data_IF_953111990309
#
_entry.id   IF_953111990309
#
_cell.length_a   1.000
_cell.length_b   1.000
_cell.length_c   1.000
_cell.angle_alpha   90.00
_cell.angle_beta   90.00
_cell.angle_gamma   90.00
#
_symmetry.space_group_name_H-M   'P 1'
#
loop_
_entity.id
_entity.type
_entity.pdbx_description
1 polymer ?
#
# COMPACT_ATOMS: atom_id res chain seq x y z
N UNK A 1 -9.53 -19.79 2.87
CA UNK A 1 -9.71 -18.91 3.81
C UNK A 1 -8.08 -18.22 3.93
N UNK A 2 -7.88 -17.23 2.83
CA UNK A 2 -5.91 -16.73 2.79
C UNK A 2 -5.89 -16.99 4.87
N UNK A 3 -5.06 -17.39 5.20
CA UNK A 3 -4.11 -17.43 6.21
C UNK A 3 -3.58 -15.83 6.62
N UNK A 4 -3.78 -15.27 7.61
CA UNK A 4 -3.51 -14.11 7.91
C UNK A 4 -2.37 -14.11 8.39
N UNK A 5 -1.21 -13.93 7.94
CA UNK A 5 0.27 -14.12 8.59
C UNK A 5 0.70 -12.62 8.39
N UNK A 6 0.71 -12.06 9.53
CA UNK A 6 1.34 -10.69 9.62
C UNK A 6 2.64 -10.91 10.54
N UNK A 7 3.50 -9.77 10.05
CA UNK A 7 4.67 -9.37 10.72
C UNK A 7 4.98 -7.98 10.69
N UNK A 8 5.92 -7.92 11.71
CA UNK A 8 6.45 -5.88 11.99
C UNK A 8 7.84 -6.26 11.20
N UNK A 9 7.43 -5.28 10.12
CA UNK A 9 9.17 -4.79 9.08
C UNK A 9 10.02 -3.52 10.08
N UNK A 10 11.07 -3.78 9.51
CA UNK A 10 11.67 -2.69 10.57
C UNK A 10 11.80 -0.96 11.48
N UNK A 11 10.89 -0.56 9.76
CA UNK A 11 10.30 0.80 10.08
C UNK A 11 8.96 0.32 10.96
N UNK A 12 8.61 -0.85 10.94
CA UNK A 12 7.80 -1.10 12.48
C UNK A 12 6.22 -0.82 12.11
N UNK A 13 5.74 -0.84 10.44
CA UNK A 13 5.09 -1.36 10.13
C UNK A 13 4.32 -2.43 9.58
N UNK A 14 3.42 -3.14 9.79
CA UNK A 14 2.49 -4.25 9.32
C UNK A 14 2.92 -4.91 7.97
N UNK A 15 3.30 -5.98 7.96
CA UNK A 15 3.90 -6.40 6.49
C UNK A 15 2.43 -7.76 6.23
N UNK A 16 2.41 -8.46 5.66
CA UNK A 16 1.91 -9.74 5.58
C UNK A 16 2.93 -10.91 4.63
N UNK A 17 2.93 -12.31 4.82
CA UNK A 17 3.44 -13.26 4.41
C UNK A 17 2.19 -14.27 4.08
N UNK A 18 2.46 -14.39 2.40
CA UNK A 18 1.62 -15.11 1.46
C UNK A 18 2.08 -16.76 1.03
N UNK A 19 1.66 -17.05 2.06
CA UNK A 19 2.06 -18.18 2.04
C UNK A 19 1.79 -20.03 0.31
N UNK A 20 1.13 -19.14 -0.03
CA UNK A 20 0.50 -19.60 -1.38
C UNK A 20 1.98 -19.41 -2.38
N UNK A 21 2.54 -18.22 -2.63
CA UNK A 21 3.48 -18.11 -3.05
C UNK A 21 5.24 -17.92 -2.50
N UNK A 22 4.93 -18.46 -1.28
CA UNK A 22 5.85 -18.42 -0.37
C UNK A 22 6.58 -17.27 -0.32
N UNK A 23 6.07 -15.91 0.06
CA UNK A 23 6.60 -14.75 -0.22
C UNK A 23 6.24 -13.78 0.85
N UNK A 24 6.98 -12.27 1.54
CA UNK A 24 6.30 -11.57 1.52
C UNK A 24 5.80 -10.50 0.73
N UNK A 25 4.45 -10.10 0.96
CA UNK A 25 4.12 -8.89 0.49
C UNK A 25 4.61 -7.78 0.29
N UNK A 26 5.13 -7.61 1.34
CA UNK A 26 6.52 -6.22 1.52
C UNK A 26 7.99 -6.00 1.94
N UNK A 27 8.73 -5.40 1.36
CA UNK A 27 10.21 -5.84 2.14
C UNK A 27 10.20 -5.61 3.39
N UNK A 28 11.04 -6.41 3.70
CA UNK A 28 11.60 -6.44 5.57
C UNK A 28 12.11 -5.15 5.59
N UNK A 29 12.33 -4.38 4.84
CA UNK A 29 12.95 -3.04 5.39
C UNK A 29 11.85 -1.98 6.07
N UNK A 30 10.67 -1.95 5.19
CA UNK A 30 9.46 -1.23 5.43
C UNK A 30 8.27 -0.93 5.07
N UNK A 31 6.90 -1.61 4.92
CA UNK A 31 6.05 -1.57 4.00
C UNK A 31 5.47 -0.09 3.90
N UNK A 32 5.52 0.46 4.76
CA UNK A 32 5.61 2.17 4.57
C UNK A 32 6.57 2.67 4.17
N UNK A 33 7.98 2.75 4.62
CA UNK A 33 8.84 3.19 3.93
C UNK A 33 9.14 2.81 2.40
N UNK A 34 9.07 1.89 1.62
CA UNK A 34 8.60 1.13 0.23
C UNK A 34 7.57 2.08 -0.16
N UNK A 35 6.48 2.10 0.54
CA UNK A 35 5.40 3.46 -0.42
C UNK A 35 5.59 4.17 -0.23
N UNK A 36 6.24 5.37 -0.08
CA UNK A 36 6.18 6.33 -0.08
C UNK A 36 7.76 6.22 -1.19
N UNK A 37 8.98 5.71 -0.72
CA UNK A 37 10.07 6.15 -1.54
C UNK A 37 10.35 5.65 -2.85
N UNK A 38 9.36 4.55 -2.96
CA UNK A 38 9.03 4.31 -4.71
C UNK A 38 8.33 4.29 -5.36
N UNK A 39 6.85 4.45 -4.87
CA UNK A 39 5.47 4.44 -5.03
C UNK A 39 5.59 6.05 -5.40
N UNK A 40 5.12 7.03 -3.66
CA UNK A 40 4.76 8.52 -3.64
C UNK A 40 5.89 9.56 -4.19
N UNK A 41 7.01 9.62 -3.48
CA UNK A 41 7.76 10.29 -3.50
C UNK A 41 8.33 10.88 -5.27
N UNK A 42 8.38 9.70 -6.10
CA UNK A 42 8.73 10.09 -6.92
C UNK A 42 7.76 10.67 -7.77
N UNK A 43 6.41 10.58 -7.63
CA UNK A 43 5.18 11.18 -8.08
C UNK A 43 5.37 12.73 -8.34
N UNK A 44 4.99 13.53 -9.78
CA UNK A 44 4.61 14.89 -9.59
C UNK A 44 3.10 14.63 -8.78
N UNK A 45 2.81 15.21 -7.89
CA UNK A 45 0.92 14.96 -7.61
C UNK A 45 0.36 16.64 -8.65
N UNK A 46 -1.00 16.44 -8.86
CA UNK A 46 -1.76 17.55 -8.94
C UNK A 46 -2.96 17.52 -8.74
N UNK A 47 -3.59 18.49 -8.62
CA UNK A 47 -5.49 18.06 -8.35
C UNK A 47 -6.36 17.73 -9.91
N UNK A 48 -7.44 17.07 -9.00
CA UNK A 48 -8.20 16.37 -10.04
C UNK A 48 -7.42 15.23 -10.97
N UNK A 49 -6.87 14.18 -10.48
CA UNK A 49 -5.73 13.07 -10.47
C UNK A 49 -6.63 11.82 -10.85
N UNK A 50 -6.63 10.78 -11.85
CA UNK A 50 -7.30 9.64 -11.81
C UNK A 50 -6.38 8.39 -11.46
N UNK A 51 -6.54 7.74 -10.66
CA UNK A 51 -4.85 6.58 -10.35
C UNK A 51 -5.81 5.46 -10.31
N UNK A 52 -4.35 4.48 -11.12
CA UNK A 52 -4.77 2.70 -11.05
C UNK A 52 -3.64 2.63 -10.09
N UNK A 53 -4.29 1.53 -8.73
CA UNK A 53 -3.54 1.02 -8.14
C UNK A 53 -3.68 -0.47 -8.39
N UNK A 54 -2.51 -1.05 -8.61
CA UNK A 54 -2.39 -2.36 -9.13
C UNK A 54 -1.97 -3.29 -8.51
N UNK A 55 -2.20 -4.41 -7.87
CA UNK A 55 -2.09 -4.92 -6.53
C UNK A 55 -2.13 -4.69 -5.36
N UNK A 56 -3.11 -4.03 -5.11
CA UNK A 56 -3.94 -3.54 -4.15
C UNK A 56 -3.31 -3.33 -2.50
N UNK A 57 -3.01 -5.21 -2.35
CA UNK A 57 -3.22 -6.03 -1.23
C UNK A 57 -3.21 -5.53 0.07
N UNK A 58 -2.68 -4.57 0.74
CA UNK A 58 -3.62 -4.03 1.80
C UNK A 58 -2.75 -2.87 1.94
N UNK A 59 -2.95 -1.78 0.38
CA UNK A 59 -3.35 -0.67 0.50
C UNK A 59 -2.36 -0.02 0.70
N UNK A 60 -0.69 -0.19 1.29
CA UNK A 60 0.20 1.07 1.57
C UNK A 60 0.33 2.23 0.56
N UNK A 61 0.09 1.57 -1.02
CA UNK A 61 0.49 2.79 -1.70
C UNK A 61 -0.68 3.92 -1.93
N UNK A 62 -1.88 3.47 -1.89
CA UNK A 62 -3.10 3.81 -1.51
C UNK A 62 -3.07 5.10 -0.38
N UNK A 63 -2.73 4.79 0.65
CA UNK A 63 -2.98 5.19 1.78
C UNK A 63 -1.52 5.89 1.87
N UNK A 64 -0.25 6.13 1.60
CA UNK A 64 0.58 6.77 1.12
C UNK A 64 0.56 7.92 0.19
N UNK A 65 -0.26 7.54 -1.22
CA UNK A 65 -0.78 8.62 -1.82
C UNK A 65 -2.11 9.73 -1.07
N UNK A 66 -3.15 9.01 -0.47
CA UNK A 66 -3.68 9.80 0.20
C UNK A 66 -3.41 10.54 1.37
N UNK A 67 -2.45 9.95 1.65
CA UNK A 67 -1.68 11.34 2.99
C UNK A 67 -1.18 12.26 2.45
N UNK A 68 0.12 12.11 1.46
CA UNK A 68 0.64 13.16 0.75
C UNK A 68 -1.02 13.87 0.32
N UNK A 69 -1.76 13.47 -0.34
CA UNK A 69 -3.10 14.33 -1.29
C UNK A 69 -3.33 15.53 0.20
N UNK A 70 -3.87 14.81 0.84
CA UNK A 70 -4.66 15.96 1.84
C UNK A 70 -3.81 16.45 2.35
N UNK A 71 -2.52 16.17 2.84
CA UNK A 71 -1.14 17.18 3.50
C UNK A 71 -0.88 18.48 2.15
N UNK A 72 -1.07 18.12 1.02
CA UNK A 72 -0.86 18.73 -0.13
C UNK A 72 -2.22 19.64 -0.37
N UNK A 73 -3.01 19.74 0.33
CA UNK A 73 -4.87 20.25 0.23
C UNK A 73 -5.09 20.30 -1.55
N UNK A 74 -4.81 19.36 -2.11
CA UNK A 74 -5.10 18.97 -3.26
C UNK A 74 -6.51 18.72 -2.84
N UNK A 75 -7.35 18.56 -4.33
CA UNK A 75 -8.98 18.82 -4.34
C UNK A 75 -9.38 17.52 -4.65
N UNK A 76 -9.67 16.74 -5.65
CA UNK A 76 -10.01 15.41 -6.36
C UNK A 76 -8.76 14.36 -6.51
N UNK A 77 -9.51 13.55 -6.22
CA UNK A 77 -9.14 12.28 -6.68
C UNK A 77 -9.77 11.30 -6.98
N UNK A 78 -9.75 10.21 -7.97
CA UNK A 78 -9.87 8.78 -7.92
C UNK A 78 -9.20 7.48 -8.13
N UNK A 79 -9.35 6.81 -6.92
CA UNK A 79 -8.59 5.44 -7.30
C UNK A 79 -9.64 4.67 -7.70
N UNK A 80 -8.95 3.88 -8.62
CA UNK A 80 -9.38 2.69 -9.08
C UNK A 80 -7.62 1.44 -7.91
N UNK A 81 -8.50 1.03 -7.10
CA UNK A 81 -8.05 -0.21 -6.52
C UNK A 81 -8.14 -1.58 -7.10
N UNK A 82 -7.10 -2.43 -7.58
CA UNK A 82 -7.48 -3.78 -8.31
C UNK A 82 -6.55 -4.78 -7.59
N UNK A 83 -7.39 -5.92 -6.83
CA UNK A 83 -6.29 -7.14 -6.62
C UNK A 83 -7.26 -8.47 -6.45
N UNK A 84 -6.45 -9.63 -6.94
CA UNK A 84 -7.06 -10.86 -7.42
C UNK A 84 -8.04 -11.23 -5.56
N UNK A 85 -7.18 -10.86 -4.62
CA UNK A 85 -7.81 -11.45 -3.39
C UNK A 85 -8.80 -10.10 -2.61
N UNK A 86 -10.02 -10.42 -2.50
CA UNK A 86 -10.99 -8.94 -2.09
C UNK A 86 -10.81 -9.00 -0.57
N UNK A 87 -9.63 -10.42 0.56
CA UNK A 87 -9.90 -10.07 1.51
C UNK A 87 -8.79 -9.75 2.16
N UNK A 88 -7.90 -9.20 1.37
CA UNK A 88 -6.43 -8.42 1.30
C UNK A 88 -7.57 -6.90 1.21
N UNK A 89 -8.02 -6.59 0.85
CA UNK A 89 -8.81 -5.16 0.23
C UNK A 89 -9.58 -5.04 1.71
N UNK A 90 -10.23 -5.93 2.19
CA UNK A 90 -11.39 -5.69 3.16
C UNK A 90 -10.80 -5.22 4.35
N UNK A 91 -9.40 -6.50 4.63
CA UNK A 91 -8.88 -5.70 6.09
C UNK A 91 -8.12 -4.58 6.31
N UNK A 92 -7.59 -3.77 4.86
CA UNK A 92 -6.65 -2.77 4.88
C UNK A 92 -7.08 -1.81 5.57
N UNK A 93 -7.89 -1.14 5.70
CA UNK A 93 -8.65 0.03 6.62
C UNK A 93 -8.22 -0.36 8.40
N UNK A 94 -8.38 -1.64 8.35
CA UNK A 94 -7.77 -2.22 9.93
C UNK A 94 -6.52 -2.33 10.05
N UNK A 95 -6.03 -2.24 9.34
CA UNK A 95 -4.07 -2.47 9.09
C UNK A 95 -3.57 -1.25 9.75
N UNK A 96 -2.93 -1.27 11.03
CA UNK A 96 -2.00 -0.50 10.91
C UNK A 96 -1.33 -0.17 11.09
N UNK A 97 -0.62 1.02 10.85
CA UNK A 97 0.34 1.99 9.56
C UNK A 97 1.76 1.66 10.58
N UNK A 98 1.68 1.59 12.11
CA UNK A 98 3.06 1.08 12.99
C UNK A 98 2.64 0.59 13.95
N UNK A 99 3.31 -0.58 14.59
CA UNK A 99 3.28 -1.00 16.09
C UNK A 99 4.35 -0.08 16.73
N UNK A 100 4.10 0.47 17.99
CA UNK A 100 4.95 0.62 18.87
C UNK A 100 5.86 -0.32 19.38
N UNK A 101 7.22 0.70 19.96
CA UNK A 101 8.12 -0.38 20.75
C UNK A 101 7.90 -1.25 21.63
N UNK A 102 6.50 -0.64 22.55
CA UNK A 102 6.01 -1.35 23.75
C UNK A 102 4.88 -2.61 23.61
N UNK A 103 4.33 -1.91 22.65
CA UNK A 103 3.71 -3.15 21.78
C UNK A 103 4.09 -4.36 21.74
N UNK A 104 5.73 -4.40 20.96
CA UNK A 104 6.44 -5.10 20.25
C UNK A 104 7.02 -5.73 21.67
N UNK A 105 7.51 -5.34 22.72
CA UNK A 105 8.03 -6.17 23.51
C UNK A 105 7.52 -6.92 24.49
N UNK A 106 5.92 -6.47 24.91
CA UNK A 106 4.80 -7.40 25.43
C UNK A 106 4.22 -8.36 24.43
N UNK A 107 4.62 -8.29 23.13
CA UNK A 107 3.86 -9.57 22.04
C UNK A 107 5.41 -10.28 22.03
N UNK A 108 6.38 -10.05 21.81
CA UNK A 108 7.52 -10.91 21.23
C UNK A 108 7.81 -12.11 22.47
N UNK A 109 7.13 -12.14 23.50
CA UNK A 109 6.85 -12.99 24.55
C UNK A 109 5.66 -14.23 24.13
N UNK A 110 4.88 -13.62 23.23
CA UNK A 110 3.33 -14.53 23.70
C UNK A 110 3.35 -14.67 22.14
N UNK A 111 3.61 -13.82 21.24
CA UNK A 111 3.98 -13.82 19.46
C UNK A 111 4.36 -15.73 19.33
N UNK A 112 5.18 -16.24 20.09
CA UNK A 112 5.96 -16.51 19.28
C UNK A 112 6.27 -18.36 20.13
N UNK A 113 4.99 -18.24 20.75
CA UNK A 113 4.81 -19.58 21.57
C UNK A 113 3.89 -20.73 20.75
N UNK A 114 3.52 -20.01 20.11
CA UNK A 114 2.73 -21.54 19.32
C UNK A 114 2.49 -22.08 17.81
N UNK A 115 3.36 -21.04 17.10
CA UNK A 115 3.53 -21.04 15.02
C UNK A 115 4.44 -22.04 15.07
N UNK A 116 3.94 -23.12 14.64
CA UNK A 116 4.99 -24.47 13.50
C UNK A 116 5.16 -23.27 12.41
N UNK A 117 4.44 -22.63 11.93
CA UNK A 117 4.82 -21.26 10.24
C UNK A 117 5.67 -20.12 10.95
N UNK A 118 5.83 -20.20 12.11
CA UNK A 118 6.81 -19.15 12.47
C UNK A 118 8.09 -19.57 12.46
N UNK A 119 8.87 -20.89 12.35
CA UNK A 119 10.01 -21.12 11.92
C UNK A 119 10.50 -20.74 10.44
N UNK A 120 9.31 -20.67 9.79
CA UNK A 120 9.94 -20.49 8.33
C UNK A 120 10.37 -19.51 8.16
N UNK A 121 9.03 -18.37 8.42
CA UNK A 121 9.22 -17.07 8.21
C UNK A 121 10.31 -16.14 9.32
N UNK A 122 10.96 -16.79 10.42
CA UNK A 122 11.45 -16.50 11.32
C UNK A 122 13.03 -16.56 10.54
N UNK A 123 13.39 -17.46 9.66
CA UNK A 123 14.38 -17.64 8.79
C UNK A 123 14.65 -16.60 7.93
N UNK A 124 13.32 -15.98 7.27
CA UNK A 124 13.80 -14.46 6.26
C UNK A 124 13.78 -13.24 7.44
N UNK A 125 12.83 -13.03 8.29
CA UNK A 125 12.44 -12.15 9.59
C UNK A 125 13.88 -12.02 9.91
N UNK A 126 14.50 -13.10 10.78
CA UNK A 126 15.70 -12.74 12.02
C UNK A 126 16.86 -12.11 11.47
N UNK A 127 17.45 -12.10 10.12
CA UNK A 127 18.96 -11.29 9.49
C UNK A 127 18.29 -9.84 9.12
N UNK A 128 17.38 -9.23 9.21
CA UNK A 128 17.20 -7.72 9.40
C UNK A 128 16.70 -6.95 10.70
N UNK A 129 16.61 -7.34 11.68
CA UNK A 129 15.96 -6.24 12.36
C UNK A 129 17.16 -5.50 12.96
N UNK A 130 17.58 -4.48 12.36
CA UNK A 130 18.26 -3.39 12.64
C UNK A 130 17.06 -2.00 12.63
N UNK A 131 16.30 -1.84 14.16
CA UNK A 131 15.71 -0.52 13.98
C UNK A 131 16.21 0.50 13.51
N UNK A 132 15.74 1.36 12.74
CA UNK A 132 15.64 2.90 12.66
C UNK A 132 14.76 3.42 12.66
N UNK A 133 14.19 4.52 13.38
CA UNK A 133 13.00 5.54 13.73
C UNK A 133 12.41 5.39 12.05
N UNK A 134 10.88 5.26 11.89
CA UNK A 134 10.33 5.58 10.66
C UNK A 134 10.65 6.72 10.49
N UNK A 135 10.67 7.28 9.05
CA UNK A 135 11.08 8.65 8.11
C UNK A 135 9.22 9.31 8.17
N UNK A 136 8.60 8.09 8.02
CA UNK A 136 6.92 8.36 7.69
C UNK A 136 5.91 8.00 8.62
N UNK A 137 4.95 8.86 8.67
CA UNK A 137 3.71 8.44 9.31
C UNK A 137 2.02 8.74 8.49
N UNK A 138 1.49 7.92 8.46
CA UNK A 138 -0.14 8.30 8.20
C UNK A 138 -1.04 8.82 9.06
N UNK A 139 -1.69 9.78 8.29
CA UNK A 139 -2.72 10.81 8.83
C UNK A 139 -3.94 9.48 9.64
N UNK A 140 -4.36 9.70 10.51
CA UNK A 140 -5.46 8.54 11.16
C UNK A 140 -6.86 8.75 10.33
N UNK A 141 -7.23 10.09 9.59
CA UNK A 141 -7.95 10.00 8.49
C UNK A 141 -7.77 9.24 7.17
N UNK A 142 -6.68 8.82 7.16
CA UNK A 142 -6.35 8.25 5.53
C UNK A 142 -7.45 6.92 6.23
N UNK A 143 -7.18 5.45 7.34
CA UNK A 143 -7.35 4.55 7.40
C UNK A 143 -8.94 4.70 7.62
N UNK A 144 -9.71 5.75 7.90
CA UNK A 144 -10.86 6.12 7.98
C UNK A 144 -11.69 5.70 6.84
N UNK A 145 -10.74 7.05 5.90
CA UNK A 145 -11.32 7.05 4.20
C UNK A 145 -11.68 5.23 3.86
N UNK A 146 -10.78 4.80 4.12
CA UNK A 146 -10.44 3.58 3.52
C UNK A 146 -11.37 2.45 4.00
N UNK A 147 -11.91 2.48 5.19
CA UNK A 147 -13.14 2.38 6.16
C UNK A 147 -14.56 2.50 5.82
N UNK A 148 -14.74 3.79 5.18
CA UNK A 148 -16.08 4.19 4.41
C UNK A 148 -16.16 4.04 3.37
N UNK A 149 -15.41 3.68 2.84
CA UNK A 149 -15.51 2.79 0.92
C UNK A 149 -15.37 1.69 0.96
N UNK A 150 -15.35 0.93 1.71
CA UNK A 150 -15.42 -0.26 1.97
C UNK A 150 -16.07 -1.68 2.87
N UNK A 151 -16.60 -0.61 4.00
CA UNK A 151 -17.21 -1.02 5.46
C UNK A 151 -19.14 -1.94 5.33
N UNK A 152 -19.47 -1.58 3.60
CA UNK A 152 -20.78 -2.17 2.94
C UNK A 152 -20.35 -3.31 2.69
N UNK A 153 -19.06 -4.14 2.14
CA UNK A 153 -19.00 -4.86 1.67
C UNK A 153 -17.79 -6.02 3.01
N UNK A 154 -17.50 -5.73 3.85
CA UNK A 154 -16.99 -6.67 4.63
C UNK A 154 -18.22 -7.77 5.23
N UNK A 155 -17.20 -9.12 5.64
CA UNK A 155 -18.22 -9.95 5.65
C UNK A 155 -17.57 -10.42 7.29
N UNK A 156 -18.86 -11.86 7.82
CA UNK A 156 -18.33 -12.99 8.69
C UNK A 156 -17.18 -13.09 8.84
N UNK A 157 -16.47 -13.85 7.37
CA UNK A 157 -15.11 -14.35 7.39
C UNK A 157 -14.13 -13.31 7.67
N UNK A 158 -14.14 -12.11 7.16
CA UNK A 158 -13.29 -11.01 7.81
C UNK A 158 -13.16 -10.89 9.23
N UNK A 159 -15.06 -10.14 9.71
CA UNK A 159 -14.76 -9.93 10.93
C UNK A 159 -14.20 -11.18 11.85
N UNK A 160 -14.03 -12.41 11.41
CA UNK A 160 -13.81 -13.59 12.59
C UNK A 160 -12.16 -13.04 12.94
N UNK A 161 -11.70 -12.74 11.56
CA UNK A 161 -10.15 -12.40 11.74
C UNK A 161 -9.61 -11.00 12.55
N UNK A 162 -10.53 -10.27 11.74
CA UNK A 162 -10.75 -8.77 12.79
C UNK A 162 -10.41 -8.67 14.49
N UNK A 163 -11.61 -9.72 14.69
CA UNK A 163 -11.55 -9.68 16.32
C UNK A 163 -11.04 -10.79 17.08
N UNK A 164 -10.07 -12.00 16.50
CA UNK A 164 -9.13 -12.73 16.97
C UNK A 164 -8.18 -12.25 17.63
N UNK A 165 -7.99 -12.96 19.07
CA UNK A 165 -7.29 -11.92 19.92
C UNK A 165 -5.83 -11.91 19.34
N UNK A 166 -5.08 -13.39 18.86
CA UNK A 166 -3.66 -13.08 18.18
C UNK A 166 -3.61 -12.11 17.48
N UNK A 167 -4.63 -11.53 16.79
CA UNK A 167 -4.55 -10.40 15.27
C UNK A 167 -4.56 -8.81 16.34
N UNK A 168 -5.29 -8.90 17.12
CA UNK A 168 -5.88 -7.32 17.67
C UNK A 168 -4.72 -6.45 17.93
N UNK A 169 -2.77 -7.04 17.46
CA UNK A 169 -1.87 -6.01 18.07
C UNK A 169 -1.56 -5.58 16.40
N UNK A 170 -2.07 -6.11 15.18
CA UNK A 170 -1.69 -5.57 14.47
C UNK A 170 -3.03 -4.82 13.22
N UNK A 171 -3.97 -4.56 14.12
CA UNK A 171 -5.17 -3.65 13.82
C UNK A 171 -5.45 -2.66 14.64
N UNK A 172 -5.94 -1.22 14.05
CA UNK A 172 -6.05 -0.10 14.29
C UNK A 172 -7.27 -0.69 15.42
N UNK A 173 -7.07 -0.15 16.28
CA UNK A 173 -7.70 -0.10 17.43
C UNK A 173 -9.42 0.88 17.49
N UNK A 174 -8.73 2.30 16.63
CA UNK A 174 -9.65 3.04 16.34
C UNK A 174 -11.28 2.44 15.39
N UNK A 175 -10.70 1.69 14.37
CA UNK A 175 -11.01 1.93 13.36
C UNK A 175 -12.20 0.08 13.44
N UNK A 176 -11.42 -0.76 14.56
CA UNK A 176 -12.01 -1.65 15.04
C UNK A 176 -13.51 -1.27 16.01
N UNK A 177 -13.25 -0.50 16.32
CA UNK A 177 -14.26 0.37 17.59
C UNK A 177 -15.09 0.97 16.51
N UNK A 178 -15.24 2.08 15.62
CA UNK A 178 -15.78 2.29 14.50
C UNK A 178 -17.05 1.40 14.22
N UNK A 179 -16.10 0.22 13.38
CA UNK A 179 -16.54 -1.01 12.97
C UNK A 179 -18.13 -1.81 13.83
N UNK A 180 -17.23 -2.29 15.30
CA UNK A 180 -18.25 -2.78 15.99
C UNK A 180 -19.28 -1.72 16.22
N UNK A 181 -19.10 -0.75 16.67
CA UNK A 181 -20.26 0.61 16.29
C UNK A 181 -21.32 0.24 15.39
N UNK A 182 -20.51 0.05 14.18
CA UNK A 182 -21.78 0.04 13.02
C UNK A 182 -22.51 -1.21 12.52
N UNK A 183 -21.56 -2.35 13.17
CA UNK A 183 -22.14 -3.99 13.29
C UNK A 183 -23.21 -3.71 14.32
N UNK A 184 -23.21 -2.88 15.45
CA UNK A 184 -24.22 -2.75 16.49
C UNK A 184 -25.51 -1.95 16.14
N UNK A 185 -25.39 -0.97 14.80
CA UNK A 185 -26.15 -0.48 14.54
C UNK A 185 -26.96 -0.63 13.72
N UNK A 186 -26.71 -1.70 12.97
CA UNK A 186 -27.28 -3.03 12.19
C UNK A 186 -28.02 -3.40 12.44
N UNK A 187 -27.80 -4.16 14.00
CA UNK A 187 -28.42 -4.92 14.44
C UNK A 187 -29.31 -4.10 16.06
N UNK A 188 -30.50 -3.50 16.06
CA UNK A 188 -31.39 -3.50 16.67
C UNK A 188 -31.02 -1.93 17.86
N UNK A 189 -31.25 -0.84 17.07
CA UNK A 189 -32.00 0.29 17.71
C UNK A 189 -32.57 1.38 16.97
N UNK A 190 -34.36 1.90 17.33
CA UNK A 190 -34.96 2.86 16.92
C UNK A 190 -34.15 4.05 16.45
N UNK A 191 -34.70 4.90 15.64
CA UNK A 191 -34.00 6.26 15.57
C UNK A 191 -33.66 7.64 16.49
N UNK A 192 -34.49 7.44 17.23
CA UNK A 192 -34.31 8.73 18.27
C UNK A 192 -33.60 8.33 19.63
N UNK A 193 -33.86 7.12 19.65
CA UNK A 193 -32.77 6.77 21.14
C UNK A 193 -31.24 6.57 20.88
N UNK A 194 -30.94 6.32 19.66
CA UNK A 194 -29.62 6.13 19.00
C UNK A 194 -28.54 7.69 19.06
N UNK A 195 -29.39 8.74 18.08
CA UNK A 195 -28.36 9.81 18.52
C UNK A 195 -28.82 10.54 19.96
N UNK A 196 -29.46 10.25 21.17
CA UNK A 196 -29.57 10.34 22.28
C UNK A 196 -28.23 9.58 23.18
N UNK A 197 -28.65 8.37 22.63
CA UNK A 197 -27.49 7.05 23.58
C UNK A 197 -26.20 7.62 22.97
N UNK A 198 -25.73 7.86 21.90
CA UNK A 198 -24.42 7.58 21.59
C UNK A 198 -23.94 9.34 21.86
N UNK A 199 -24.92 9.90 22.18
CA UNK A 199 -24.28 11.86 22.77
C UNK A 199 -24.25 11.90 24.18
N UNK A 200 -25.23 10.81 24.76
CA UNK A 200 -25.35 10.36 25.99
C UNK A 200 -24.10 9.77 26.54
N UNK A 201 -23.49 8.81 25.72
CA UNK A 201 -22.47 8.25 25.79
C UNK A 201 -20.90 8.26 26.00
N UNK A 202 -20.74 9.48 24.60
CA UNK A 202 -19.87 10.48 24.59
C UNK A 202 -19.70 11.50 25.73
N UNK A 203 -21.24 12.09 26.10
CA UNK A 203 -21.08 13.13 27.17
C UNK A 203 -21.00 12.40 28.51
N UNK A 204 -21.21 11.09 28.85
CA UNK A 204 -21.00 10.54 30.50
C UNK A 204 -19.37 10.22 30.57
N UNK A 205 -18.82 9.94 29.16
CA UNK A 205 -17.61 8.84 29.26
C UNK A 205 -16.30 10.27 28.71
N UNK A 206 -16.71 11.40 28.54
CA UNK A 206 -16.01 12.33 28.48
C UNK A 206 -16.32 13.79 28.80
N UNK A 207 -17.46 14.09 29.34
CA UNK A 207 -17.98 15.76 30.09
C UNK A 207 -18.75 15.51 31.21
N UNK A 208 -19.24 14.31 30.90
CA UNK A 208 -20.13 14.86 32.97
C UNK A 208 -18.75 14.62 33.54
N UNK A 209 -18.61 15.37 34.47
CA UNK A 209 -17.88 15.64 35.66
C UNK A 209 -18.71 14.89 36.78
N UNK A 210 -18.99 13.74 36.93
CA UNK A 210 -19.70 12.75 37.94
C UNK A 210 -18.48 11.91 38.68
N UNK A 211 -17.95 11.87 38.14
CA UNK A 211 -16.10 11.14 38.59
C UNK A 211 -15.15 12.02 39.54
N UNK A 212 -15.24 13.47 39.33
CA UNK A 212 -14.03 14.53 39.23
C UNK A 212 -14.46 15.71 40.64
N UNK A 213 -15.86 15.24 41.75
CA UNK A 213 -16.20 16.03 42.53
C UNK A 213 -15.63 15.39 43.76
N UNK A 214 -15.32 14.29 44.21
CA UNK A 214 -14.77 13.58 45.55
C UNK A 214 -13.79 13.36 46.01
N UNK A 215 -12.91 13.85 44.97
CA UNK A 215 -11.30 13.68 45.48
C UNK A 215 -10.24 14.41 44.85
N UNK A 216 -11.04 15.55 45.12
CA UNK A 216 -10.35 16.97 44.86
C UNK A 216 -9.29 17.91 45.83
N UNK A 217 -9.51 17.16 47.64
CA UNK A 217 -8.97 17.82 48.42
C UNK A 217 -7.92 17.26 49.06
N UNK A 218 -7.53 16.14 48.34
CA UNK A 218 -5.95 15.72 49.49
C UNK A 218 -5.73 14.86 47.76
N UNK A 219 -4.89 15.37 47.02
CA UNK A 219 -3.57 14.47 46.22
C UNK A 219 -2.54 15.57 45.08
N UNK A 220 -1.91 16.50 45.74
CA UNK A 220 -1.27 17.09 45.01
C UNK A 220 -0.08 15.75 44.23
N UNK A 221 0.35 16.07 43.14
CA UNK A 221 1.09 15.46 41.87
C UNK A 221 0.14 14.17 41.46
N UNK A 222 -0.78 14.61 40.45
CA UNK A 222 -0.84 14.02 39.16
C UNK A 222 -1.09 14.59 37.95
N UNK A 223 -0.18 14.79 36.67
CA UNK A 223 -0.59 15.54 35.98
C UNK A 223 -1.52 14.82 34.97
N UNK A 224 -2.58 14.54 34.78
CA UNK A 224 -3.24 13.99 33.48
C UNK A 224 -3.70 14.95 32.33
N UNK A 225 -3.41 14.13 31.77
CA UNK A 225 -2.99 14.53 30.23
C UNK A 225 -4.29 15.46 29.41
N UNK A 226 -3.75 16.95 29.37
CA UNK A 226 -5.04 17.92 28.47
C UNK A 226 -5.48 17.78 26.89
N UNK A 227 -3.88 16.66 26.56
CA UNK A 227 -3.96 15.98 24.80
C UNK A 227 -5.40 15.18 24.84
N UNK A 228 -5.94 14.72 25.61
CA UNK A 228 -7.02 13.58 25.45
C UNK A 228 -8.58 14.65 25.39
N UNK A 229 -8.59 15.56 25.91
CA UNK A 229 -9.93 16.23 25.88
C UNK A 229 -10.03 17.17 24.96
N UNK A 230 -8.52 16.97 24.36
CA UNK A 230 -8.44 18.25 23.01
C UNK A 230 -8.78 17.26 21.81
N UNK A 231 -8.71 16.03 21.82
CA UNK A 231 -9.63 14.85 20.52
C UNK A 231 -10.43 14.69 20.54
N UNK A 232 -11.58 14.63 22.05
CA UNK A 232 -13.19 15.06 21.65
C UNK A 232 -13.35 16.22 21.55
N UNK A 233 -13.35 17.48 21.78
CA UNK A 233 -13.68 18.78 21.22
C UNK A 233 -13.36 18.67 20.64
N UNK A 234 -12.42 18.80 19.29
CA UNK A 234 -11.91 18.10 17.86
C UNK A 234 -12.81 17.51 17.49
N UNK A 235 -13.07 16.50 17.91
CA UNK A 235 -14.16 15.25 17.03
C UNK A 235 -15.68 15.77 16.88
N UNK A 236 -16.25 16.29 17.73
CA UNK A 236 -17.13 17.13 17.86
C UNK A 236 -17.43 18.44 17.12
N UNK A 237 -15.98 19.10 17.31
CA UNK A 237 -16.34 21.24 16.91
C UNK A 237 -15.59 20.48 15.31
N UNK A 238 -14.79 20.01 14.87
CA UNK A 238 -14.16 19.55 13.31
C UNK A 238 -15.71 19.09 12.37
N UNK A 239 -16.85 19.48 12.43
CA UNK A 239 -17.72 19.75 11.48
C UNK A 239 -17.82 20.98 11.63
N UNK A 240 -16.56 21.94 11.95
CA UNK A 240 -16.73 23.55 11.67
C UNK A 240 -15.11 24.17 11.39
N UNK A 241 -14.54 24.60 10.62
CA UNK A 241 -13.84 25.45 10.33
C UNK A 241 -12.33 25.34 11.01
N UNK A 242 -12.07 25.41 12.25
CA UNK A 242 -10.77 25.81 13.06
C UNK A 242 -9.73 25.41 13.03
N UNK A 243 -10.04 23.70 12.88
CA UNK A 243 -8.76 22.48 13.05
C UNK A 243 -8.55 22.57 11.61
N UNK A 244 -9.88 22.70 10.52
CA UNK A 244 -9.57 22.45 9.28
C UNK A 244 -9.07 23.81 8.42
N UNK A 245 -9.03 25.08 9.11
CA UNK A 245 -8.67 26.42 8.76
C UNK A 245 -7.68 26.03 7.74
N UNK A 246 -6.68 24.79 8.10
CA UNK A 246 -5.67 24.53 7.00
C UNK A 246 -5.79 23.54 6.17
N UNK A 247 -7.24 22.92 6.22
CA UNK A 247 -7.26 21.40 5.66
C UNK A 247 -8.61 21.42 5.24
N UNK A 248 -8.95 22.78 3.63
CA UNK A 248 -10.68 22.68 3.35
C UNK A 248 -11.35 21.60 2.10
N UNK A 249 -10.36 20.43 2.35
CA UNK A 249 -10.86 19.07 1.35
C UNK A 249 -12.23 18.82 1.67
N UNK A 250 -12.96 18.54 0.79
CA UNK A 250 -14.47 17.67 0.78
C UNK A 250 -14.28 16.45 0.70
N UNK A 251 -14.86 15.86 1.88
CA UNK A 251 -14.57 14.12 1.34
C UNK A 251 -15.26 13.64 0.27
N UNK A 252 -15.60 14.67 -0.04
CA UNK A 252 -16.53 13.91 -1.57
C UNK A 252 -15.58 14.17 -2.33
N UNK A 253 -14.48 14.35 -2.46
CA UNK A 253 -13.65 14.74 -3.22
C UNK A 253 -12.83 13.50 -3.49
N UNK A 254 -12.68 12.73 -2.17
CA UNK A 254 -11.69 11.37 -2.54
C UNK A 254 -12.86 10.61 -2.89
N UNK A 255 -12.96 9.89 -4.04
CA UNK A 255 -13.40 8.22 -4.29
C UNK A 255 -12.84 7.47 -4.82
N UNK A 256 -12.74 6.06 -3.62
CA UNK A 256 -12.06 4.65 -4.17
C UNK A 256 -13.05 3.85 -4.46
N UNK A 257 -12.55 3.22 -5.13
CA UNK A 257 -13.43 2.20 -6.40
C UNK A 257 -12.46 0.78 -6.10
N UNK A 258 -13.29 -0.15 -5.57
CA UNK A 258 -12.46 -1.82 -5.30
C UNK A 258 -12.75 -2.52 -6.19
N UNK A 259 -12.16 -3.41 -7.22
CA UNK A 259 -12.27 -4.20 -7.87
C UNK A 259 -11.34 -5.75 -7.42
N UNK A 260 -12.20 -6.88 -7.41
CA UNK A 260 -11.49 -7.88 -7.05
C UNK A 260 -11.71 -9.12 -7.97
N UNK A 261 -10.69 -8.87 -8.67
CA UNK A 261 -10.59 -9.79 -9.95
C UNK A 261 -9.07 -9.61 -10.90
N UNK A 262 -8.86 -9.60 -11.50
CA UNK A 262 -7.68 -10.09 -12.47
C UNK A 262 -7.59 -8.69 -13.51
N UNK A 263 -5.94 -8.30 -13.20
CA UNK A 263 -5.86 -6.95 -13.65
C UNK A 263 -5.94 -7.10 -14.80
N UNK A 264 -5.97 -8.53 -15.75
CA UNK A 264 -5.90 -8.27 -17.12
C UNK A 264 -7.28 -7.89 -17.64
N UNK A 265 -8.23 -8.85 -16.95
CA UNK A 265 -9.66 -8.64 -17.00
C UNK A 265 -9.87 -7.33 -17.05
N UNK A 266 -9.28 -6.17 -15.67
CA UNK A 266 -9.96 -5.15 -15.48
C UNK A 266 -9.84 -4.31 -16.59
N UNK A 267 -8.38 -4.08 -17.66
CA UNK A 267 -7.73 -3.05 -18.23
C UNK A 267 -8.41 -3.51 -19.77
N UNK A 268 -9.02 -4.81 -20.32
CA UNK A 268 -9.74 -4.85 -21.29
C UNK A 268 -10.73 -4.35 -21.25
N UNK A 269 -11.46 -3.92 -20.43
CA UNK A 269 -12.82 -3.46 -20.29
C UNK A 269 -13.28 -2.60 -20.00
N UNK A 270 -11.80 -1.23 -19.14
CA UNK A 270 -12.00 -0.40 -18.73
C UNK A 270 -11.86 0.83 -19.95
N UNK A 271 -12.52 1.52 -19.80
CA UNK A 271 -11.94 2.85 -20.77
C UNK A 271 -11.59 4.20 -20.27
N UNK A 272 -10.75 3.76 -19.03
CA UNK A 272 -10.42 5.20 -17.66
C UNK A 272 -9.02 5.41 -18.27
N UNK A 273 -8.79 6.78 -18.45
CA UNK A 273 -7.68 7.27 -18.72
C UNK A 273 -6.65 7.29 -17.51
N UNK A 274 -5.47 7.21 -16.77
CA UNK A 274 -5.06 7.61 -15.40
C UNK A 274 -3.74 8.40 -15.67
N UNK A 275 -3.74 9.41 -14.61
CA UNK A 275 -2.65 9.82 -14.25
C UNK A 275 -1.52 9.81 -13.81
N UNK A 276 -1.82 8.50 -13.00
CA UNK A 276 -0.78 7.62 -11.92
C UNK A 276 -1.35 6.15 -12.20
N UNK A 277 -0.22 5.37 -12.44
CA UNK A 277 -0.33 3.71 -11.95
C UNK A 277 0.89 3.59 -11.22
N UNK A 278 -0.24 2.93 -10.07
CA UNK A 278 0.87 2.26 -9.01
C UNK A 278 1.19 0.78 -9.57
N UNK A 279 2.24 0.20 -9.61
CA UNK A 279 2.34 -1.22 -9.98
C UNK A 279 3.45 -1.38 -9.06
N UNK A 280 2.30 -2.72 -8.33
CA UNK A 280 2.95 -3.28 -7.01
C UNK A 280 3.18 -4.58 -6.95
N UNK A 281 3.08 -5.83 -7.76
CA UNK A 281 2.62 -7.20 -7.86
C UNK A 281 3.90 -7.88 -7.18
N UNK A 282 3.76 -9.03 -7.62
CA UNK A 282 4.53 -10.34 -6.34
C UNK A 282 6.24 -10.29 -8.11
N UNK A 283 6.94 -10.42 -7.60
CA UNK A 283 8.50 -10.57 -8.60
C UNK A 283 7.92 -11.48 -10.22
N UNK A 284 8.61 -10.72 -10.92
CA UNK A 284 8.27 -11.18 -12.25
C UNK A 284 8.17 -12.70 -12.75
N UNK A 285 9.19 -13.53 -11.70
CA UNK A 285 8.93 -15.30 -11.74
C UNK A 285 7.39 -15.40 -11.13
N UNK A 286 7.02 -14.75 -10.39
CA UNK A 286 5.95 -15.37 -9.77
C UNK A 286 4.80 -14.82 -10.46
N UNK A 287 4.48 -13.76 -10.87
CA UNK A 287 3.26 -13.61 -11.47
C UNK A 287 3.62 -12.51 -13.00
N UNK A 288 4.61 -13.35 -13.54
CA UNK A 288 5.04 -13.05 -15.22
C UNK A 288 3.82 -12.02 -15.85
N UNK A 289 2.35 -12.60 -15.56
CA UNK A 289 1.00 -11.65 -16.47
C UNK A 289 1.49 -10.67 -16.58
N UNK A 290 1.42 -9.89 -15.08
CA UNK A 290 1.23 -8.38 -14.94
C UNK A 290 2.70 -7.28 -15.29
N UNK A 291 3.52 -8.22 -16.02
CA UNK A 291 5.11 -7.62 -16.13
C UNK A 291 5.03 -8.06 -17.78
N UNK A 292 4.51 -8.60 -18.25
CA UNK A 292 4.23 -9.16 -20.08
C UNK A 292 4.74 -7.55 -20.53
N UNK A 293 5.51 -7.20 -21.51
CA UNK A 293 5.46 -6.23 -22.60
C UNK A 293 4.37 -5.57 -23.46
N UNK A 294 3.20 -7.03 -23.35
CA UNK A 294 1.88 -6.80 -23.93
C UNK A 294 1.03 -6.27 -22.90
N UNK A 295 0.78 -6.59 -21.58
CA UNK A 295 0.44 -5.89 -20.38
C UNK A 295 0.61 -4.64 -20.26
N UNK A 296 1.82 -4.12 -20.83
CA UNK A 296 2.56 -2.65 -20.70
C UNK A 296 2.18 -1.58 -21.77
N UNK A 297 2.12 -2.41 -23.11
CA UNK A 297 1.12 -2.33 -24.06
C UNK A 297 -0.14 -1.56 -23.73
N UNK A 298 -1.19 -2.62 -23.08
CA UNK A 298 -2.14 -1.87 -22.64
C UNK A 298 -2.34 -0.85 -21.43
N UNK A 299 -0.83 -0.54 -20.50
CA UNK A 299 -1.39 0.13 -19.56
C UNK A 299 -0.74 1.51 -20.02
N UNK A 300 0.43 1.34 -21.19
CA UNK A 300 0.24 2.73 -21.71
C UNK A 300 -0.87 3.10 -22.77
N UNK A 301 -1.63 2.35 -23.41
CA UNK A 301 -2.81 2.79 -24.02
C UNK A 301 -4.30 3.34 -22.83
N UNK A 302 -3.72 3.10 -21.86
CA UNK A 302 -4.57 3.38 -20.59
C UNK A 302 -3.84 4.69 -19.83
N UNK A 303 -2.83 5.09 -20.39
CA UNK A 303 -2.07 5.88 -19.41
C UNK A 303 -2.51 7.60 -20.90
N UNK A 304 -2.95 9.06 -19.48
CA UNK A 304 -2.86 10.19 -20.34
C UNK A 304 -1.37 10.58 -20.62
N UNK A 305 -1.65 11.51 -21.27
CA UNK A 305 -0.36 12.18 -21.80
C UNK A 305 1.10 12.15 -21.39
N UNK A 306 0.22 12.75 -20.11
CA UNK A 306 1.43 13.09 -18.94
C UNK A 306 1.37 12.73 -17.90
N UNK A 307 0.79 11.50 -17.76
CA UNK A 307 0.51 10.03 -16.94
C UNK A 307 2.08 9.79 -16.39
N UNK A 308 1.96 8.99 -15.47
CA UNK A 308 3.02 8.35 -14.34
C UNK A 308 3.18 7.07 -14.14
N UNK A 309 3.90 6.29 -14.57
CA UNK A 309 4.04 4.77 -14.30
C UNK A 309 4.98 4.43 -12.66
N UNK A 310 4.73 3.71 -11.84
CA UNK A 310 6.09 3.84 -11.01
C UNK A 310 5.68 2.55 -10.08
N UNK A 311 6.67 1.61 -10.76
CA UNK A 311 7.13 0.64 -9.53
C UNK A 311 8.39 0.06 -9.14
N UNK A 312 8.26 -0.71 -8.06
CA UNK A 312 9.80 -1.08 -7.56
C UNK A 312 10.78 -1.79 -8.02
N UNK A 313 10.09 -2.71 -9.25
CA UNK A 313 10.93 -3.40 -10.05
C UNK A 313 12.30 -2.84 -10.90
N UNK A 314 13.53 -3.15 -10.70
CA UNK A 314 14.53 -2.42 -11.23
C UNK A 314 15.29 -3.33 -12.02
N UNK A 315 14.70 -4.56 -12.70
CA UNK A 315 14.75 -5.60 -13.44
C UNK A 315 14.98 -5.45 -14.90
N UNK A 316 15.82 -5.79 -15.40
CA UNK A 316 16.25 -5.58 -16.88
C UNK A 316 14.85 -5.94 -17.87
N UNK A 317 14.65 -6.95 -17.66
CA UNK A 317 13.34 -7.45 -18.35
C UNK A 317 11.92 -6.64 -17.85
N UNK A 318 11.95 -6.02 -17.12
CA UNK A 318 10.71 -5.22 -17.25
C UNK A 318 11.19 -3.70 -17.63
N UNK A 319 11.94 -3.50 -17.73
CA UNK A 319 12.85 -2.00 -18.50
C UNK A 319 12.27 -2.08 -19.57
N UNK A 320 12.96 -3.10 -20.43
CA UNK A 320 12.98 -3.75 -21.74
C UNK A 320 11.47 -3.64 -22.12
N UNK A 321 10.64 -4.38 -21.24
CA UNK A 321 9.29 -5.01 -21.62
C UNK A 321 8.61 -3.32 -21.89
N UNK A 322 8.73 -2.45 -20.76
CA UNK A 322 8.18 -0.80 -20.97
C UNK A 322 8.86 -0.54 -21.79
N UNK A 323 10.33 -0.22 -22.44
CA UNK A 323 10.57 0.27 -23.45
C UNK A 323 10.54 0.10 -25.20
N UNK A 324 10.16 -1.23 -25.11
CA UNK A 324 9.59 -1.66 -25.94
C UNK A 324 7.80 -1.66 -26.72
N UNK A 325 7.24 -1.24 -25.06
CA UNK A 325 5.75 -0.79 -25.19
C UNK A 325 5.72 1.12 -25.11
N UNK A 326 6.68 1.22 -25.84
CA UNK A 326 6.76 2.92 -25.90
C UNK A 326 7.03 3.60 -25.03
N UNK A 327 7.59 3.10 -23.97
CA UNK A 327 7.52 3.92 -22.48
C UNK A 327 8.98 4.76 -22.76
N UNK A 328 9.00 5.71 -21.86
CA UNK A 328 10.41 6.28 -21.41
C UNK A 328 10.50 5.92 -19.97
N UNK A 329 11.76 5.58 -19.89
CA UNK A 329 12.22 4.78 -18.60
C UNK A 329 13.04 5.67 -17.76
N UNK A 330 13.25 5.76 -16.91
CA UNK A 330 14.05 6.13 -15.96
C UNK A 330 14.41 5.37 -14.29
N UNK A 331 15.34 5.32 -13.39
CA UNK A 331 15.78 5.47 -12.20
C UNK A 331 14.94 5.81 -11.35
N UNK A 332 14.31 5.09 -10.47
CA UNK A 332 13.79 6.10 -8.98
C UNK A 332 15.17 5.67 -7.92
N UNK A 333 15.38 6.92 -7.50
CA UNK A 333 16.34 6.73 -6.66
C UNK A 333 15.99 7.54 -4.81
N UNK A 334 17.17 6.74 -4.42
CA UNK A 334 16.79 7.31 -2.59
C UNK A 334 17.48 8.10 -2.25
N UNK A 335 17.76 8.63 -1.18
CA UNK A 335 18.37 9.81 -0.64
C UNK A 335 19.98 9.68 -0.87
N UNK A 336 20.51 8.54 -0.87
CA UNK A 336 21.91 7.79 -1.04
C UNK A 336 22.19 7.46 -2.44
N UNK A 337 21.05 8.31 -3.39
CA UNK A 337 21.13 7.85 -4.74
C UNK A 337 21.47 6.45 -5.41
N UNK A 338 20.72 5.56 -4.29
CA UNK A 338 21.08 4.19 -4.96
C UNK A 338 19.64 4.21 -5.40
N UNK A 339 19.44 3.25 -6.81
CA UNK A 339 18.39 2.79 -7.43
C UNK A 339 17.46 1.96 -6.66
N UNK A 340 16.39 2.29 -6.87
CA UNK A 340 15.11 1.40 -6.18
C UNK A 340 13.98 1.06 -6.39
N UNK A 341 13.58 1.93 -8.06
CA UNK A 341 12.44 1.57 -8.82
C UNK A 341 12.88 2.10 -9.65
N UNK A 342 11.53 1.40 -10.50
CA UNK A 342 11.93 2.48 -11.97
C UNK A 342 10.20 3.31 -12.64
N UNK A 343 10.98 4.59 -13.03
CA UNK A 343 9.71 5.46 -12.97
C UNK A 343 9.81 5.28 -14.77
N UNK A 344 8.29 5.42 -14.89
CA UNK A 344 7.84 5.41 -16.52
C UNK A 344 7.20 6.41 -16.96
N UNK A 345 6.98 6.67 -18.02
CA UNK A 345 6.07 7.99 -18.78
C UNK A 345 6.42 7.52 -20.00
N UNK A 346 5.31 8.75 -20.90
CA UNK A 346 4.88 8.51 -22.46
C UNK A 346 6.27 9.21 -23.28
N UNK A 347 6.39 10.19 -22.09
CA UNK A 347 7.53 11.56 -23.15
C UNK A 347 8.58 11.91 -21.99
N UNK A 348 9.88 12.06 -22.77
CA UNK A 348 11.44 11.99 -22.14
C UNK A 348 11.36 12.93 -21.23
N UNK A 349 10.78 14.14 -21.45
CA UNK A 349 10.80 15.04 -20.56
C UNK A 349 10.00 14.89 -18.72
N UNK A 350 9.45 14.04 -18.91
CA UNK A 350 9.38 13.69 -17.48
C UNK A 350 10.61 12.45 -16.67
N UNK A 351 11.20 11.92 -17.30
CA UNK A 351 11.86 11.27 -17.03
C UNK A 351 13.12 11.97 -16.33
N UNK A 352 12.99 12.24 -14.87
CA UNK A 352 14.00 13.09 -13.81
C UNK A 352 15.50 12.19 -14.50
N UNK A 353 15.52 11.04 -13.96
CA UNK A 353 16.74 10.28 -13.77
C UNK A 353 17.24 9.19 -15.22
N UNK A 354 17.13 9.36 -16.13
CA UNK A 354 17.18 8.57 -17.26
C UNK A 354 18.75 6.98 -16.86
N UNK A 355 17.83 6.25 -17.59
CA UNK A 355 18.76 4.96 -17.63
C UNK A 355 20.14 5.38 -18.12
N UNK A 356 21.43 4.91 -17.28
CA UNK A 356 22.59 4.84 -17.70
C UNK A 356 23.25 4.10 -18.99
N UNK A 357 24.09 4.20 -19.69
CA UNK A 357 24.79 3.60 -20.94
C UNK A 357 24.92 2.34 -20.12
N UNK A 358 25.51 1.70 -19.42
CA UNK A 358 25.43 0.70 -18.73
C UNK A 358 23.88 -0.04 -18.44
N UNK A 359 23.16 0.70 -18.49
CA UNK A 359 21.86 -0.28 -17.81
C UNK A 359 21.37 -0.36 -19.41
N UNK A 360 21.15 0.45 -20.08
CA UNK A 360 20.44 0.79 -21.49
C UNK A 360 21.74 -0.67 -22.35
N UNK A 361 22.55 -0.55 -22.24
CA UNK A 361 23.36 -1.86 -22.80
C UNK A 361 22.71 -2.88 -22.27
N UNK A 362 23.14 -3.10 -20.97
CA UNK A 362 22.04 -4.73 -20.28
C UNK A 362 20.99 -4.53 -21.00
N UNK A 363 19.88 -3.64 -20.94
CA UNK A 363 18.78 -3.96 -22.11
C UNK A 363 18.37 -4.61 -23.28
N UNK A 364 19.96 -4.47 -23.81
CA UNK A 364 19.91 -4.77 -25.25
C UNK A 364 20.33 -6.48 -25.25
N UNK A 365 20.76 -6.96 -24.02
CA UNK A 365 21.16 -8.65 -23.81
C UNK A 365 20.37 -9.50 -23.54
N UNK A 366 20.38 -10.39 -23.83
CA UNK A 366 19.55 -11.92 -23.29
C UNK A 366 19.04 -11.40 -21.54
N UNK A 367 19.52 -10.98 -20.99
CA UNK A 367 18.76 -10.00 -20.02
C UNK A 367 17.32 -9.39 -20.09
N UNK A 368 17.49 -8.39 -20.82
CA UNK A 368 16.23 -7.91 -21.55
C UNK A 368 15.21 -8.51 -22.28
N UNK A 369 15.32 -9.72 -22.53
CA UNK A 369 13.89 -10.38 -23.53
C UNK A 369 12.96 -10.35 -22.47
N UNK A 370 11.44 -10.02 -22.89
CA UNK A 370 10.51 -9.47 -21.81
C UNK A 370 9.87 -11.18 -22.23
N UNK A 371 8.75 -10.76 -20.87
CA UNK A 371 7.89 -11.80 -21.06
C UNK A 371 6.58 -11.52 -22.35
N UNK A 372 5.73 -12.35 -22.64
CA UNK A 372 4.74 -12.14 -23.74
C UNK A 372 3.84 -12.95 -23.30
N UNK A 373 2.47 -12.11 -23.44
CA UNK A 373 1.37 -12.62 -23.22
C UNK A 373 -0.11 -11.77 -24.44
N UNK A 374 0.30 -12.08 -25.26
CA UNK A 374 -0.61 -11.56 -26.42
C UNK A 374 -1.78 -11.32 -26.37
N UNK A 375 -2.83 -12.28 -25.45
CA UNK A 375 -4.13 -11.98 -25.42
C UNK A 375 -4.25 -11.40 -24.13
N UNK A 376 -3.27 -11.78 -22.91
CA UNK A 376 -3.25 -11.11 -22.06
C UNK A 376 -4.30 -12.08 -21.20
N UNK A 377 -4.36 -13.80 -21.39
CA UNK A 377 -5.13 -14.97 -21.22
C UNK A 377 -4.19 -15.77 -20.89
N UNK A 378 -2.67 -15.95 -21.52
CA UNK A 378 -1.80 -16.77 -20.85
C UNK A 378 -1.74 -17.36 -19.47
N UNK A 379 -1.61 -18.37 -18.94
CA UNK A 379 -0.85 -18.97 -17.31
C UNK A 379 0.46 -18.27 -17.12
N UNK A 380 0.74 -18.44 -16.44
CA UNK A 380 1.79 -17.51 -15.72
C UNK A 380 3.41 -18.83 -16.13
N UNK A 381 2.83 -19.62 -15.93
CA UNK A 381 3.71 -20.99 -16.19
C UNK A 381 3.97 -21.00 -17.80
N UNK A 382 3.04 -21.19 -18.64
CA UNK A 382 2.92 -20.62 -20.12
C UNK A 382 4.16 -19.56 -20.61
N UNK A 383 3.72 -18.21 -19.85
CA UNK A 383 4.64 -17.56 -20.36
C UNK A 383 6.16 -17.37 -19.95
N UNK A 384 6.15 -18.22 -18.57
CA UNK A 384 8.17 -18.65 -18.38
C UNK A 384 8.48 -19.23 -19.18
N UNK A 385 7.67 -20.60 -19.57
CA UNK A 385 8.06 -21.65 -20.95
C UNK A 385 8.56 -20.47 -22.08
N UNK A 386 7.42 -19.85 -22.74
CA UNK A 386 7.39 -18.99 -24.12
C UNK A 386 8.97 -18.00 -23.81
N UNK A 387 9.14 -17.46 -22.83
CA UNK A 387 10.22 -17.22 -22.15
C UNK A 387 11.52 -17.85 -22.17
N UNK A 388 11.61 -18.76 -21.62
CA UNK A 388 12.50 -19.56 -21.74
C UNK A 388 13.16 -20.36 -22.77
N UNK A 389 12.22 -20.39 -24.39
CA UNK A 389 12.48 -20.65 -24.99
C UNK A 389 12.89 -19.78 -26.52
N UNK A 390 12.13 -18.48 -25.81
CA UNK A 390 13.40 -17.13 -26.77
C UNK A 390 14.15 -17.18 -26.03
N UNK A 391 14.69 -17.15 -24.53
CA UNK A 391 16.11 -17.31 -23.93
C UNK A 391 17.10 -17.95 -24.81
N UNK A 392 16.58 -18.95 -25.25
CA UNK A 392 17.80 -20.41 -25.44
C UNK A 392 17.33 -19.66 -27.06
N UNK A 393 16.95 -19.84 -27.76
CA UNK A 393 16.97 -19.30 -29.36
C UNK A 393 17.48 -17.87 -29.46
N UNK A 394 17.64 -17.20 -28.49
CA UNK A 394 17.93 -15.60 -29.12
C UNK A 394 19.75 -15.72 -28.96
N UNK A 395 20.21 -15.05 -29.95
CA UNK A 395 21.35 -14.54 -30.28
C UNK A 395 22.15 -13.72 -30.07
N UNK A 396 21.51 -13.01 -28.66
CA UNK A 396 21.90 -11.53 -28.22
C UNK A 396 23.08 -12.32 -27.29
N UNK A 397 23.85 -11.32 -26.91
CA UNK A 397 25.13 -11.68 -25.76
C UNK A 397 24.23 -11.54 -24.81
N UNK A 398 24.96 -12.35 -23.96
CA UNK A 398 25.04 -12.64 -22.59
C UNK A 398 24.95 -11.19 -21.22
N UNK A 399 24.16 -11.57 -20.18
CA UNK A 399 24.60 -10.28 -19.86
C UNK A 399 26.29 -10.22 -18.56
N UNK A 400 26.60 -11.56 -18.90
CA UNK A 400 27.96 -11.72 -18.92
C UNK A 400 29.05 -11.38 -19.62
N UNK A 401 29.00 -11.49 -20.61
CA UNK A 401 29.91 -11.04 -22.27
C UNK A 401 29.64 -9.57 -21.87
N UNK A 402 28.70 -9.12 -22.02
CA UNK A 402 28.01 -7.70 -21.65
C UNK A 402 28.87 -6.92 -20.85
N UNK A 403 28.91 -7.21 -19.63
CA UNK A 403 29.62 -6.94 -18.24
C UNK A 403 31.24 -6.96 -18.42
N UNK A 404 31.80 -7.95 -19.10
CA UNK A 404 33.56 -8.27 -19.64
C UNK A 404 33.70 -7.22 -20.78
N UNK A 405 32.66 -7.18 -21.64
CA UNK A 405 33.04 -6.34 -22.88
C UNK A 405 32.61 -4.44 -21.87
N UNK A 406 31.92 -4.35 -21.53
CA UNK A 406 31.57 -3.00 -21.13
C UNK A 406 32.75 -2.74 -20.17
N UNK A 407 33.57 -3.00 -19.55
CA UNK A 407 34.75 -3.34 -18.35
C UNK A 407 35.67 -2.73 -18.86
N UNK A 408 35.97 -3.78 -20.52
CA UNK A 408 37.38 -3.49 -20.67
C UNK A 408 37.14 -1.49 -21.79
N UNK A 409 36.00 -1.23 -22.07
CA UNK A 409 35.54 0.12 -22.91
C UNK A 409 35.62 1.32 -21.65
N UNK A 410 35.92 0.90 -20.75
CA UNK A 410 36.00 2.28 -19.32
C UNK A 410 38.16 2.15 -19.00
#
# INVERSE_FOLDING_TARGET
>A
MDEFLPYITNDNSVGLYCKETDDIYHSATGALTEAFEKFINPLELKDNIQVLDICFGIGYNTKSLLNEFIKNGYTHINIDCVDTNPFLMKISPFIKSRINKFDRIFNKKKLYKNVENYKEAKKIIEHRLNSKSSKYELLKIVNWILYESIKKSLDNETEKILFEDKNKLFFDKSILKIHKFDIKKRYNYTNKQNKSTYLHNIYYNYISKRNSYKELDNCKTAKIDRTQAKLVSVFLKNANKELLSGYTQNFDDINLKFYAEDIREFIKRSYNKYDVILLDGFTPKKCPCIWSQDFFEELYSHMKDDAQLVTYNTSAIIRAAMLNACFKVGNILDENKNIIGTFAAKKSKFIKNPLTHKQMGLLGTKAGIPYRDRNLDLSNEQILLNREEEFKNSQLESSSQYYKRYKNEI
#
